data_IF_134407978527
#
_entry.id   IF_134407978527
#
_cell.length_a   1.000
_cell.length_b   1.000
_cell.length_c   1.000
_cell.angle_alpha   90.00
_cell.angle_beta   90.00
_cell.angle_gamma   90.00
#
_symmetry.space_group_name_H-M   'P 1'
#
loop_
_entity.id
_entity.type
_entity.pdbx_description
1 polymer ?
#
# COMPACT_ATOMS: atom_id res chain seq x y z
N UNK A 1 -2.61 9.57 -3.47
CA UNK A 1 -2.29 10.57 -2.59
C UNK A 1 -2.70 11.50 -3.45
N UNK A 2 -3.61 12.48 -2.68
CA UNK A 2 -3.64 14.05 -4.02
C UNK A 2 -2.37 15.11 -3.48
N UNK A 3 -1.91 15.26 -2.03
CA UNK A 3 -0.85 15.90 -1.34
C UNK A 3 -0.53 15.75 -0.09
N UNK A 4 0.68 15.97 0.68
CA UNK A 4 1.20 15.56 1.65
C UNK A 4 1.55 17.11 2.28
N UNK A 5 1.04 17.01 3.62
CA UNK A 5 1.83 18.40 4.40
C UNK A 5 2.37 18.31 5.60
N UNK A 6 3.12 18.14 5.53
CA UNK A 6 4.06 17.96 7.13
C UNK A 6 4.14 15.93 6.86
N UNK A 7 3.51 15.40 8.38
CA UNK A 7 3.56 14.44 9.21
C UNK A 7 1.94 14.03 8.02
N UNK A 8 0.88 14.70 7.35
CA UNK A 8 -0.03 14.52 6.63
C UNK A 8 -0.30 14.00 5.31
N UNK A 9 -1.21 12.91 4.74
CA UNK A 9 -1.78 12.70 3.39
C UNK A 9 -2.55 12.87 3.31
N UNK A 10 -3.31 13.74 2.14
CA UNK A 10 -4.61 14.37 1.28
C UNK A 10 -4.73 12.55 0.65
N UNK A 11 -6.13 12.73 0.79
CA UNK A 11 -6.47 11.17 0.15
C UNK A 11 -7.63 11.58 -0.58
N UNK A 12 -8.13 10.54 -1.25
CA UNK A 12 -9.96 10.77 -2.08
C UNK A 12 -10.69 10.52 -1.31
N UNK A 13 -11.47 11.17 -0.58
CA UNK A 13 -12.65 11.32 0.24
C UNK A 13 -13.78 9.85 -0.08
N UNK A 14 -14.27 9.50 0.94
CA UNK A 14 -15.00 8.05 1.28
C UNK A 14 -16.13 8.20 1.45
N UNK A 15 -16.89 8.91 1.10
CA UNK A 15 -18.28 9.84 1.68
C UNK A 15 -19.00 8.73 2.23
N UNK A 16 -18.91 7.66 1.50
CA UNK A 16 -19.82 5.93 1.77
C UNK A 16 -19.27 4.90 2.47
N UNK A 17 -18.08 5.37 3.52
CA UNK A 17 -17.65 4.50 4.76
C UNK A 17 -17.00 3.52 4.25
N UNK A 18 -17.05 2.48 5.30
CA UNK A 18 -15.66 1.37 4.72
C UNK A 18 -16.57 0.03 4.83
N UNK A 19 -16.11 -0.96 4.17
CA UNK A 19 -16.15 -2.05 4.43
C UNK A 19 -16.93 -2.82 5.55
N UNK A 20 -16.62 -2.34 6.60
CA UNK A 20 -16.95 -2.49 8.06
C UNK A 20 -18.30 -1.96 8.03
N UNK A 21 -18.21 -0.73 7.93
CA UNK A 21 -20.08 0.05 7.65
C UNK A 21 -20.59 -0.70 7.01
N UNK A 22 -20.04 -0.95 5.68
CA UNK A 22 -21.29 -1.72 4.26
C UNK A 22 -21.68 -3.10 4.82
N UNK A 23 -20.88 -4.29 5.52
CA UNK A 23 -20.76 -5.40 6.40
C UNK A 23 -22.08 -5.19 7.27
N UNK A 24 -22.34 -3.93 7.97
CA UNK A 24 -23.24 -4.16 9.47
C UNK A 24 -24.44 -3.02 8.61
N UNK A 25 -24.40 -2.18 7.30
CA UNK A 25 -25.54 -1.31 7.21
C UNK A 25 -27.13 -2.01 6.97
N UNK A 26 -26.84 -3.41 6.37
CA UNK A 26 -27.83 -4.20 5.95
C UNK A 26 -27.72 -5.52 5.53
N UNK A 27 -28.65 -5.98 5.33
CA UNK A 27 -28.16 -7.52 4.34
C UNK A 27 -27.90 -6.98 3.23
N UNK A 28 -26.97 -7.90 2.66
CA UNK A 28 -26.53 -7.91 1.50
C UNK A 28 -26.88 -9.25 0.39
N UNK A 29 -26.88 -9.34 -1.21
CA UNK A 29 -27.40 -10.36 -1.46
C UNK A 29 -25.29 -10.91 -2.05
N UNK A 30 -25.51 -12.05 -2.06
CA UNK A 30 -24.77 -13.35 -2.60
C UNK A 30 -23.90 -12.17 -3.68
N UNK A 31 -24.28 -11.59 -4.66
CA UNK A 31 -23.47 -11.21 -5.52
C UNK A 31 -22.92 -9.63 -5.52
N UNK A 32 -23.26 -8.74 -4.37
CA UNK A 32 -23.13 -7.65 -3.66
C UNK A 32 -21.87 -7.95 -2.91
N UNK A 33 -21.97 -9.34 -1.73
CA UNK A 33 -21.00 -10.02 -1.08
C UNK A 33 -19.54 -9.97 -2.40
N UNK A 34 -19.87 -10.84 -3.26
CA UNK A 34 -19.08 -10.82 -4.21
C UNK A 34 -18.01 -9.85 -4.90
N UNK A 35 -19.17 -9.11 -5.10
CA UNK A 35 -18.56 -7.73 -5.71
C UNK A 35 -17.70 -6.84 -5.03
N UNK A 36 -18.54 -7.03 -3.47
CA UNK A 36 -17.09 -6.46 -2.30
C UNK A 36 -15.86 -6.99 -2.12
N UNK A 37 -15.65 -8.49 -2.37
CA UNK A 37 -14.58 -9.31 -2.24
C UNK A 37 -13.70 -9.49 -3.04
N UNK A 38 -14.17 -9.00 -4.29
CA UNK A 38 -13.24 -8.85 -5.73
C UNK A 38 -13.00 -7.81 -5.93
N UNK A 39 -13.27 -6.53 -5.20
CA UNK A 39 -12.67 -5.28 -5.03
C UNK A 39 -11.80 -5.41 -4.02
N UNK A 40 -12.08 -6.18 -2.95
CA UNK A 40 -10.58 -5.60 -2.15
C UNK A 40 -9.68 -6.90 -2.43
N UNK A 41 -10.00 -8.11 -3.29
CA UNK A 41 -8.58 -8.85 -3.19
C UNK A 41 -7.82 -8.35 -4.90
N UNK A 42 -8.48 -7.51 -5.51
CA UNK A 42 -8.03 -6.74 -6.89
C UNK A 42 -7.03 -5.80 -6.30
N UNK A 43 -7.38 -4.70 -5.12
CA UNK A 43 -6.65 -3.78 -4.27
C UNK A 43 -5.49 -4.13 -3.78
N UNK A 44 -5.75 -5.77 -2.86
CA UNK A 44 -4.45 -6.07 -2.20
C UNK A 44 -3.56 -6.92 -4.10
N UNK A 45 -4.34 -7.43 -4.69
CA UNK A 45 -3.32 -7.83 -5.87
C UNK A 45 -2.41 -6.98 -6.45
N UNK A 46 -2.98 -5.19 -6.82
CA UNK A 46 -2.54 -4.40 -7.75
C UNK A 46 -1.38 -3.62 -6.42
N UNK A 47 -1.49 -4.12 -4.75
CA UNK A 47 -0.49 -3.60 -4.00
C UNK A 47 0.66 -4.32 -4.29
N UNK A 48 0.50 -5.37 -4.03
CA UNK A 48 1.17 -6.60 -3.93
C UNK A 48 2.29 -6.80 -5.73
N UNK A 49 1.39 -6.45 -6.28
CA UNK A 49 2.15 -6.58 -8.10
C UNK A 49 2.60 -5.73 -8.35
N UNK A 50 3.08 -4.29 -7.20
CA UNK A 50 4.13 -3.09 -7.88
C UNK A 50 5.18 -3.71 -7.99
N UNK A 51 5.44 -2.76 -9.60
CA UNK A 51 6.45 -3.51 -9.96
C UNK A 51 6.83 -5.49 -10.66
N UNK A 52 6.15 -6.27 -11.17
CA UNK A 52 6.11 -7.38 -11.51
C UNK A 52 7.07 -8.08 -10.11
N UNK A 53 7.08 -7.95 -8.86
CA UNK A 53 7.55 -8.43 -8.00
C UNK A 53 6.87 -8.20 -6.62
N UNK A 54 6.43 -9.57 -5.99
CA UNK A 54 5.75 -9.12 -4.39
C UNK A 54 6.68 -8.25 -3.77
N UNK A 55 6.34 -6.78 -4.05
CA UNK A 55 7.52 -6.14 -3.25
C UNK A 55 7.09 -5.67 -2.08
N UNK A 56 5.62 -5.35 -1.75
CA UNK A 56 4.95 -4.64 -0.89
C UNK A 56 3.90 -5.44 0.25
N UNK A 57 4.14 -5.66 1.63
CA UNK A 57 3.70 -6.21 2.19
C UNK A 57 2.44 -5.03 3.13
N UNK A 58 1.42 -5.15 3.47
CA UNK A 58 -0.05 -4.22 3.95
C UNK A 58 0.52 -4.37 5.24
N UNK A 59 0.75 -5.29 5.86
CA UNK A 59 0.45 -5.93 7.41
C UNK A 59 -0.57 -5.52 8.28
N UNK A 60 -1.79 -4.78 8.01
CA UNK A 60 -2.88 -4.65 8.56
C UNK A 60 -3.97 -4.55 7.65
N UNK A 61 -4.01 -5.85 6.93
CA UNK A 61 -5.61 -5.96 6.37
C UNK A 61 -6.52 -6.23 7.10
N UNK A 62 -7.17 -5.12 6.99
CA UNK A 62 -8.75 -5.17 8.08
C UNK A 62 -9.84 -4.39 7.52
N UNK A 63 -11.48 -5.02 7.19
CA UNK A 63 -12.60 -4.06 6.74
C UNK A 63 -12.80 -3.06 7.14
N UNK A 64 -12.11 -2.54 7.84
CA UNK A 64 -11.83 -1.12 8.10
C UNK A 64 -11.04 -0.48 6.86
N UNK A 65 -10.10 -0.94 6.70
CA UNK A 65 -9.05 -0.60 5.57
C UNK A 65 -9.44 -0.34 4.18
N UNK A 66 -10.63 -1.12 3.66
CA UNK A 66 -11.59 -0.55 2.59
C UNK A 66 -12.44 0.44 2.48
N UNK A 67 -12.35 1.47 2.15
CA UNK A 67 -13.29 2.64 1.82
C UNK A 67 -14.17 2.52 0.71
N UNK A 68 -15.17 3.02 0.83
CA UNK A 68 -15.79 2.45 -0.40
C UNK A 68 -16.26 3.97 -1.09
N UNK A 69 -16.01 3.96 -2.43
CA UNK A 69 -15.94 5.28 -3.19
C UNK A 69 -16.17 4.94 -4.42
N UNK A 70 -17.25 5.81 -4.97
CA UNK A 70 -17.63 6.15 -6.07
C UNK A 70 -18.73 4.16 -6.17
N UNK A 71 -19.13 3.73 -5.27
CA UNK A 71 -19.78 2.43 -5.54
C UNK A 71 -18.43 0.93 -5.77
N UNK A 72 -17.05 1.45 -5.31
CA UNK A 72 -15.61 0.29 -5.29
C UNK A 72 -15.62 0.92 -4.06
N UNK A 73 -15.01 -0.40 -3.64
CA UNK A 73 -14.08 -0.72 -2.73
C UNK A 73 -12.16 -0.13 -2.85
N UNK A 74 -11.44 0.79 -2.14
CA UNK A 74 -10.72 0.55 -2.53
C UNK A 74 -9.42 0.54 -1.42
N UNK A 75 -8.23 -0.20 -1.27
CA UNK A 75 -7.52 -0.59 -0.15
C UNK A 75 -6.70 1.34 0.58
N UNK A 76 -6.71 1.44 1.54
CA UNK A 76 -6.34 2.31 2.20
C UNK A 76 -5.40 2.16 3.90
N UNK A 77 -4.67 2.80 4.53
CA UNK A 77 -3.97 3.12 5.64
C UNK A 77 -2.53 2.04 5.36
N UNK A 78 -2.10 2.66 4.74
CA UNK A 78 -0.27 2.04 4.53
C UNK A 78 0.81 2.45 5.19
N UNK A 79 0.03 2.70 6.54
CA UNK A 79 1.16 3.07 7.63
C UNK A 79 1.85 2.06 7.69
N UNK A 80 1.39 1.20 8.14
CA UNK A 80 2.15 -0.21 8.56
C UNK A 80 2.90 -0.71 6.74
N UNK A 81 2.74 -0.67 5.76
CA UNK A 81 3.61 -1.04 4.79
C UNK A 81 4.55 -1.36 4.89
N UNK A 82 5.38 -2.54 4.53
CA UNK A 82 6.63 -3.13 4.67
C UNK A 82 6.85 -3.22 3.13
N UNK A 83 8.01 -2.97 2.56
CA UNK A 83 8.84 -3.48 1.26
C UNK A 83 9.82 -4.39 1.43
N UNK A 84 9.44 -5.33 1.23
CA UNK A 84 10.39 -6.91 1.06
C UNK A 84 10.94 -6.73 -0.27
N UNK A 85 12.52 -6.82 -0.17
CA UNK A 85 12.95 -6.97 -1.47
C UNK A 85 14.15 -8.39 -1.18
N UNK A 86 14.12 -8.91 -2.53
CA UNK A 86 14.93 -10.02 -2.13
C UNK A 86 15.77 -10.12 -3.38
N UNK A 87 17.38 -10.06 -2.45
CA UNK A 87 18.53 -9.55 -3.87
C UNK A 87 19.42 -10.98 -3.68
N UNK A 88 19.57 -11.98 -4.80
CA UNK A 88 20.72 -12.29 -5.26
C UNK A 88 21.73 -12.26 -4.76
N UNK A 89 22.62 -12.33 -3.93
CA UNK A 89 24.28 -12.03 -3.48
C UNK A 89 25.00 -13.37 -3.43
N UNK A 90 25.37 -13.94 -3.99
CA UNK A 90 26.41 -14.82 -3.85
C UNK A 90 25.62 -16.03 -3.73
N UNK A 91 24.57 -16.60 -4.08
CA UNK A 91 23.91 -17.35 -4.03
C UNK A 91 22.61 -17.70 -2.65
N UNK A 92 22.88 -16.14 -1.90
CA UNK A 92 21.84 -16.11 -1.05
C UNK A 92 20.80 -15.27 -1.60
N UNK A 93 19.94 -15.80 -0.59
CA UNK A 93 18.73 -14.54 -0.94
C UNK A 93 18.66 -13.65 0.32
N UNK A 94 18.71 -12.88 -0.25
CA UNK A 94 18.13 -11.87 1.09
C UNK A 94 17.25 -10.67 1.41
N UNK A 95 16.68 -10.83 2.75
CA UNK A 95 15.35 -10.06 2.40
C UNK A 95 15.46 -8.58 3.29
N UNK A 96 15.74 -7.49 2.43
CA UNK A 96 15.73 -5.82 3.46
C UNK A 96 14.09 -6.21 3.10
N UNK A 97 13.82 -5.48 4.32
CA UNK A 97 12.45 -4.63 4.78
C UNK A 97 12.60 -3.63 5.74
N UNK A 98 11.82 -2.50 4.69
CA UNK A 98 12.31 -1.56 4.81
C UNK A 98 10.31 -0.96 5.33
N UNK A 99 10.31 -0.31 6.60
CA UNK A 99 9.24 0.34 7.02
C UNK A 99 8.97 1.75 6.91
N UNK A 100 7.81 1.82 6.70
CA UNK A 100 7.19 3.04 6.70
C UNK A 100 7.33 4.36 7.84
N UNK A 101 7.23 3.51 9.15
CA UNK A 101 7.08 4.03 10.23
C UNK A 101 8.77 4.62 11.00
N UNK A 102 9.87 4.58 10.33
CA UNK A 102 10.79 4.48 10.60
C UNK A 102 11.59 6.09 10.37
N UNK A 103 11.37 7.08 11.97
CA UNK A 103 11.83 7.95 11.69
C UNK A 103 13.02 8.60 11.33
N UNK A 104 13.90 9.56 10.56
CA UNK A 104 15.48 9.80 9.77
C UNK A 104 16.58 8.97 10.83
N UNK A 105 16.26 9.31 12.29
CA UNK A 105 17.15 8.78 13.34
C UNK A 105 17.81 7.24 13.15
N UNK A 106 17.13 6.34 12.95
CA UNK A 106 17.41 4.98 12.22
C UNK A 106 17.52 4.38 10.99
N UNK A 107 17.17 4.96 10.31
CA UNK A 107 17.63 4.79 8.85
C UNK A 107 19.01 4.15 8.51
N UNK A 108 19.20 2.85 9.16
CA UNK A 108 20.43 2.65 8.43
C UNK A 108 20.63 2.85 6.65
N UNK A 109 21.43 3.61 6.51
CA UNK A 109 21.97 4.05 5.37
C UNK A 109 22.65 3.05 4.65
N UNK A 110 21.75 2.26 3.52
CA UNK A 110 22.57 1.24 2.72
C UNK A 110 23.62 1.28 2.75
N UNK A 111 24.98 0.51 3.12
CA UNK A 111 26.20 0.85 2.53
C UNK A 111 26.47 0.02 1.27
N UNK A 112 26.07 -0.31 0.82
CA UNK A 112 25.54 -0.83 -0.67
C UNK A 112 25.05 0.00 -2.05
N UNK A 113 25.46 0.41 -3.06
CA UNK A 113 25.24 0.90 -3.93
C UNK A 113 23.92 0.71 -4.56
N UNK A 114 23.57 -0.62 -4.84
CA UNK A 114 22.23 -0.89 -5.25
C UNK A 114 21.15 -1.11 -4.08
N UNK A 115 21.28 -0.61 -3.25
CA UNK A 115 20.40 -0.27 -2.00
C UNK A 115 20.16 1.43 -1.62
N UNK A 116 20.61 1.90 -2.03
CA UNK A 116 21.32 3.39 -2.47
C UNK A 116 20.19 3.66 -4.15
N UNK A 117 20.48 3.31 -4.90
CA UNK A 117 19.72 2.89 -6.08
C UNK A 117 18.38 2.76 -5.69
N UNK A 118 17.75 1.57 -4.92
CA UNK A 118 16.59 1.52 -4.50
C UNK A 118 15.68 2.51 -3.67
N UNK A 119 16.71 2.48 -2.84
CA UNK A 119 16.37 3.84 -2.15
C UNK A 119 15.57 5.16 -2.83
N UNK A 120 16.79 5.30 -3.72
CA UNK A 120 16.43 6.70 -4.47
C UNK A 120 15.26 6.53 -5.08
N UNK A 121 15.47 5.14 -5.93
CA UNK A 121 14.08 4.43 -6.97
C UNK A 121 12.87 4.39 -5.91
N UNK A 122 12.67 4.11 -4.82
CA UNK A 122 11.53 4.24 -3.74
C UNK A 122 10.97 5.65 -3.05
N UNK A 123 12.47 6.68 -3.36
CA UNK A 123 11.53 7.81 -3.06
C UNK A 123 10.89 8.42 -4.29
N UNK A 124 11.23 8.00 -5.75
CA UNK A 124 10.07 8.09 -6.70
C UNK A 124 9.47 7.55 -7.00
N UNK A 125 8.95 6.23 -6.26
CA UNK A 125 8.03 5.46 -6.09
C UNK A 125 6.95 6.38 -5.31
N UNK A 126 7.44 7.01 -4.47
CA UNK A 126 7.03 8.16 -3.25
C UNK A 126 6.62 9.20 -4.20
N UNK A 127 7.83 9.48 -5.12
CA UNK A 127 7.32 11.02 -6.01
C UNK A 127 6.45 10.17 -7.10
N UNK A 128 6.60 8.97 -7.94
CA UNK A 128 5.72 8.49 -8.61
C UNK A 128 4.45 8.33 -8.26
N UNK A 129 3.92 7.94 -7.10
CA UNK A 129 2.81 7.98 -6.38
C UNK A 129 2.18 9.40 -6.27
N UNK A 130 3.07 10.17 -6.20
CA UNK A 130 3.24 11.49 -5.92
C UNK A 130 2.73 12.16 -7.45
N UNK A 131 2.95 11.73 -8.52
CA UNK A 131 2.86 12.24 -9.82
C UNK A 131 2.41 11.41 -10.76
N UNK A 132 0.98 11.83 -10.96
CA UNK A 132 0.30 10.63 -12.10
C UNK A 132 -0.72 12.13 -12.54
N UNK A 133 0.21 12.32 -13.69
CA UNK A 133 -1.01 13.47 -14.49
C UNK A 133 -2.17 13.23 -14.76
N UNK A 134 -3.09 14.06 -14.34
CA UNK A 134 -4.38 14.50 -14.63
C UNK A 134 -4.83 13.86 -15.80
#
# INVERSE_FOLDING_TARGET
>A
IFSFCGNGGMFEFGSEGSLSTYRRNREHSSLENLRAALDAARGIADFHSIDDKPSIAHNDIKVNQFILINGTFKLNDFNKANISYTMKKLGKFVQIRMSFQETPSHFIRPKNTEAIALQRKWMYIRWAILYIPS
#
